data_IF_194107852872
#
_entry.id   IF_194107852872
#
_cell.length_a   1.000
_cell.length_b   1.000
_cell.length_c   1.000
_cell.angle_alpha   90.00
_cell.angle_beta   90.00
_cell.angle_gamma   90.00
#
_symmetry.space_group_name_H-M   'P 1'
#
loop_
_entity.id
_entity.type
_entity.pdbx_description
1 polymer ?
#
# COMPACT_ATOMS: atom_id res chain seq x y z
N UNK A 1 6.82 -16.98 1.38
CA UNK A 1 7.95 -16.85 2.95
C UNK A 1 6.69 -17.95 3.81
N UNK A 2 7.93 -18.41 4.82
CA UNK A 2 7.35 -19.74 5.84
C UNK A 2 5.94 -18.68 6.36
N UNK A 3 6.26 -17.21 6.96
CA UNK A 3 4.87 -16.90 7.53
C UNK A 3 3.83 -16.93 6.66
N UNK A 4 3.91 -16.75 5.13
CA UNK A 4 2.73 -16.66 4.39
C UNK A 4 2.10 -18.42 4.54
N UNK A 5 2.58 -19.11 4.26
CA UNK A 5 2.13 -20.69 4.59
C UNK A 5 1.56 -20.83 6.15
N UNK A 6 2.49 -20.67 6.98
CA UNK A 6 1.83 -20.46 8.31
C UNK A 6 -0.07 -19.99 8.38
N UNK A 7 0.05 -18.73 8.36
CA UNK A 7 -1.01 -18.17 7.90
C UNK A 7 -2.28 -18.64 7.45
N UNK A 8 -1.67 -18.93 6.38
CA UNK A 8 -2.64 -20.07 5.67
C UNK A 8 -3.24 -20.79 6.54
N UNK A 9 -2.65 -22.12 6.96
CA UNK A 9 -2.91 -23.07 7.69
C UNK A 9 -3.87 -22.55 8.90
N UNK A 10 -2.99 -21.78 9.58
CA UNK A 10 -4.00 -21.15 10.91
C UNK A 10 -5.43 -20.78 9.86
N UNK A 11 -5.70 -20.02 9.23
CA UNK A 11 -6.81 -19.24 8.07
C UNK A 11 -7.66 -20.54 7.69
N UNK A 12 -7.01 -21.70 7.28
CA UNK A 12 -7.94 -22.77 7.09
C UNK A 12 -8.75 -23.58 8.06
N UNK A 13 -8.39 -23.41 9.39
CA UNK A 13 -8.71 -23.76 10.57
C UNK A 13 -9.57 -22.72 10.97
N UNK A 14 -9.53 -21.52 11.02
CA UNK A 14 -10.01 -20.73 11.70
C UNK A 14 -10.44 -19.38 10.77
N UNK A 15 -11.00 -18.87 9.88
CA UNK A 15 -10.99 -18.29 8.89
C UNK A 15 -11.01 -16.94 9.40
N UNK A 16 -11.55 -16.35 10.14
CA UNK A 16 -11.92 -14.85 10.63
C UNK A 16 -10.41 -14.57 11.95
N UNK A 17 -9.22 -15.55 12.50
CA UNK A 17 -8.34 -15.60 13.00
C UNK A 17 -7.51 -13.94 12.67
N UNK A 18 -8.04 -13.22 13.51
CA UNK A 18 -7.47 -11.68 12.76
C UNK A 18 -6.12 -11.29 12.93
N UNK A 19 -4.84 -11.82 13.73
CA UNK A 19 -3.80 -11.68 13.41
C UNK A 19 -3.05 -12.63 12.41
N UNK A 20 -3.91 -13.51 12.27
CA UNK A 20 -3.16 -13.92 10.98
C UNK A 20 -3.55 -13.57 9.56
N UNK A 21 -4.58 -12.97 9.50
CA UNK A 21 -5.02 -12.06 8.52
C UNK A 21 -4.06 -11.14 8.64
N UNK A 22 -4.00 -10.00 9.34
CA UNK A 22 -3.11 -9.49 9.57
C UNK A 22 -1.17 -9.49 8.86
N UNK A 23 -1.13 -10.17 9.99
CA UNK A 23 0.19 -11.30 9.34
C UNK A 23 0.21 -11.26 7.77
N UNK A 24 -0.94 -12.52 7.01
CA UNK A 24 -1.06 -12.74 6.01
C UNK A 24 -0.41 -11.75 5.06
N UNK A 25 -1.20 -10.20 5.37
CA UNK A 25 -1.28 -9.18 4.57
C UNK A 25 0.27 -8.53 4.71
N UNK A 26 0.77 -8.20 5.85
CA UNK A 26 2.29 -7.95 5.83
C UNK A 26 3.11 -9.17 4.96
N UNK A 27 3.11 -10.42 4.93
CA UNK A 27 4.20 -11.06 4.90
C UNK A 27 3.97 -11.33 2.76
N UNK A 28 2.55 -11.06 2.57
CA UNK A 28 2.10 -10.77 0.75
C UNK A 28 3.35 -9.60 0.51
N UNK A 29 2.76 -8.55 1.30
CA UNK A 29 3.15 -7.21 0.61
C UNK A 29 4.42 -7.52 0.24
N UNK A 30 5.48 -7.80 1.34
CA UNK A 30 6.84 -8.38 1.57
C UNK A 30 7.39 -8.78 -0.16
N UNK A 31 6.27 -9.52 -0.62
CA UNK A 31 6.88 -10.18 -1.97
C UNK A 31 7.17 -9.07 -2.95
N UNK A 32 6.37 -7.67 -2.84
CA UNK A 32 6.10 -7.15 -4.04
C UNK A 32 7.25 -6.63 -4.74
N UNK A 33 8.17 -6.32 -4.02
CA UNK A 33 9.95 -6.20 -4.69
C UNK A 33 10.32 -7.45 -5.87
N UNK A 34 9.71 -8.09 -5.61
CA UNK A 34 10.05 -9.81 -6.28
C UNK A 34 9.67 -9.93 -7.95
N UNK A 35 8.55 -9.56 -7.98
CA UNK A 35 7.73 -9.59 -9.29
C UNK A 35 6.14 -9.92 -9.44
N UNK A 36 6.34 -11.19 -8.15
CA UNK A 36 4.64 -11.77 -7.88
C UNK A 36 3.92 -10.50 -7.43
N UNK A 37 3.59 -9.77 -7.91
CA UNK A 37 2.45 -8.41 -7.46
C UNK A 37 0.83 -9.14 -7.61
N UNK A 38 1.11 -9.13 -8.97
CA UNK A 38 -0.72 -9.46 -8.98
C UNK A 38 -1.17 -10.64 -7.97
N UNK A 39 -0.57 -11.78 -7.46
CA UNK A 39 -0.80 -12.86 -6.55
C UNK A 39 -1.30 -12.08 -5.16
N UNK A 40 -0.08 -12.12 -4.78
CA UNK A 40 0.44 -11.25 -3.54
C UNK A 40 -0.91 -10.17 -3.18
N UNK A 41 -1.07 -9.15 -4.33
CA UNK A 41 -2.00 -7.85 -3.97
C UNK A 41 -3.41 -8.63 -4.05
N UNK A 42 -3.47 -9.31 -4.95
CA UNK A 42 -5.14 -10.44 -5.08
C UNK A 42 -5.06 -10.86 -3.29
N UNK A 43 -4.08 -11.19 -2.89
CA UNK A 43 -4.52 -12.44 -1.51
C UNK A 43 -4.26 -11.55 -0.09
N UNK A 44 -3.84 -10.23 -0.29
CA UNK A 44 -3.48 -9.42 0.72
C UNK A 44 -5.09 -8.97 0.55
N UNK A 45 -5.68 -7.96 -0.35
CA UNK A 45 -7.12 -7.32 -0.63
C UNK A 45 -8.10 -8.68 -0.51
N UNK A 46 -7.88 -9.45 -0.69
CA UNK A 46 -8.93 -10.54 -0.19
C UNK A 46 -8.83 -10.70 1.54
N UNK A 47 -7.58 -10.93 2.36
CA UNK A 47 -7.67 -10.43 3.73
C UNK A 47 -7.87 -9.36 3.86
N UNK A 48 -7.73 -8.10 3.13
CA UNK A 48 -8.44 -7.04 4.10
C UNK A 48 -9.72 -6.69 4.30
N UNK A 49 -10.44 -7.79 2.82
CA UNK A 49 -12.21 -7.41 3.17
C UNK A 49 -12.29 -8.16 4.71
N UNK A 50 -11.59 -8.80 5.35
CA UNK A 50 -11.58 -10.45 6.40
C UNK A 50 -11.64 -9.67 7.40
N UNK A 51 -10.68 -8.06 7.33
CA UNK A 51 -10.48 -7.89 8.85
C UNK A 51 -11.90 -7.33 9.23
N UNK A 52 -12.16 -7.24 10.59
CA UNK A 52 -13.67 -7.11 11.11
C UNK A 52 -12.95 -5.07 11.84
N UNK A 53 -11.22 -4.97 12.18
CA UNK A 53 -11.24 -3.73 12.84
C UNK A 53 -11.00 -2.71 11.84
N UNK A 54 -12.40 -1.75 12.36
CA UNK A 54 -11.64 -0.49 11.26
C UNK A 54 -10.38 0.21 10.77
N UNK A 55 -10.04 0.61 12.46
CA UNK A 55 -8.24 1.72 12.03
C UNK A 55 -7.67 -0.15 11.46
N UNK A 56 -7.43 -1.04 11.91
CA UNK A 56 -6.67 -1.78 11.09
C UNK A 56 -6.93 -2.58 9.63
N UNK A 57 -8.11 -2.44 9.39
CA UNK A 57 -8.65 -2.32 7.77
C UNK A 57 -7.81 -1.16 7.07
N UNK A 58 -8.04 0.23 7.84
CA UNK A 58 -7.37 1.34 6.75
C UNK A 58 -5.72 1.49 7.28
N UNK A 59 -5.12 1.23 8.37
CA UNK A 59 -3.94 1.11 8.59
C UNK A 59 -3.03 -0.23 7.52
N UNK A 60 -3.66 -0.85 7.66
CA UNK A 60 -3.09 -2.22 6.65
C UNK A 60 -3.43 -2.29 5.31
N UNK A 61 -4.27 -1.41 4.83
CA UNK A 61 -4.71 -1.17 3.20
C UNK A 61 -3.33 0.04 2.90
N UNK A 62 -3.56 1.07 3.60
CA UNK A 62 -2.30 1.97 4.01
C UNK A 62 -1.34 1.48 3.17
N UNK A 63 -0.67 -0.17 4.17
CA UNK A 63 0.76 -0.65 4.26
C UNK A 63 0.41 -0.98 3.02
N UNK A 64 -0.30 -2.07 2.10
CA UNK A 64 -0.28 -2.55 1.05
C UNK A 64 -0.38 -1.25 0.21
N UNK A 65 -0.71 -0.32 0.00
CA UNK A 65 -0.58 0.73 -1.20
C UNK A 65 0.79 1.68 -0.41
N UNK A 66 1.41 1.85 0.52
CA UNK A 66 2.50 1.86 1.02
C UNK A 66 3.90 1.21 -0.22
N UNK A 67 3.69 -0.16 0.09
CA UNK A 67 4.97 -1.14 -0.62
C UNK A 67 4.68 -1.05 -1.90
N UNK A 68 2.92 -1.11 -2.85
CA UNK A 68 3.35 -1.16 -3.63
C UNK A 68 3.98 -0.03 -4.72
N UNK A 69 3.72 1.13 -3.85
CA UNK A 69 4.07 2.62 -4.02
C UNK A 69 5.57 2.20 -4.01
N UNK A 70 6.07 2.12 -3.36
CA UNK A 70 7.89 1.74 -3.04
C UNK A 70 8.30 0.72 -3.93
N UNK A 71 7.76 -0.29 -4.16
CA UNK A 71 7.87 -1.45 -5.36
C UNK A 71 7.91 -0.42 -6.50
N UNK A 72 7.05 -0.02 -7.46
CA UNK A 72 7.21 1.32 -8.31
C UNK A 72 8.20 2.36 -8.41
N UNK A 73 8.77 2.52 -7.35
CA UNK A 73 10.23 3.42 -7.27
C UNK A 73 11.15 2.69 -7.27
N UNK A 74 11.33 1.34 -7.30
CA UNK A 74 12.44 0.23 -7.71
C UNK A 74 12.64 -0.44 -9.11
N UNK A 75 11.24 -0.13 -9.57
CA UNK A 75 10.93 -0.76 -10.68
C UNK A 75 11.58 0.30 -12.12
N UNK A 76 12.06 0.25 -12.82
CA UNK A 76 13.05 0.95 -14.12
C UNK A 76 11.98 0.87 -15.25
N UNK A 77 10.96 0.90 -14.94
CA UNK A 77 9.70 1.28 -16.33
C UNK A 77 9.56 2.19 -16.05
N UNK A 78 9.63 2.79 -17.73
CA UNK A 78 8.81 3.90 -17.92
C UNK A 78 7.44 4.35 -17.03
N UNK A 79 7.46 5.67 -16.76
CA UNK A 79 5.83 5.76 -15.49
C UNK A 79 5.58 5.00 -13.60
N UNK A 80 6.62 4.59 -13.97
CA UNK A 80 7.06 4.13 -12.70
C UNK A 80 7.02 5.05 -11.32
N UNK A 81 7.47 6.36 -11.88
CA UNK A 81 7.34 7.24 -11.09
C UNK A 81 6.16 8.21 -10.75
N UNK A 82 5.57 7.95 -11.82
CA UNK A 82 3.85 8.37 -11.64
C UNK A 82 3.11 7.26 -10.92
N UNK A 83 3.49 6.36 -11.01
CA UNK A 83 2.56 5.22 -10.25
C UNK A 83 2.88 5.77 -9.22
N UNK A 84 4.29 5.23 -8.66
CA UNK A 84 4.18 5.25 -7.36
C UNK A 84 3.84 6.60 -6.53
N UNK A 85 4.10 7.40 -7.07
CA UNK A 85 3.14 8.89 -6.34
C UNK A 85 1.47 8.42 -6.36
N UNK A 86 0.90 8.08 -7.30
CA UNK A 86 -0.03 7.96 -7.25
C UNK A 86 -0.78 6.82 -5.93
N UNK A 87 0.42 5.63 -5.70
CA UNK A 87 0.48 4.81 -4.61
C UNK A 87 0.18 5.21 -3.39
N UNK A 88 1.19 6.09 -2.99
CA UNK A 88 1.91 6.33 -1.90
C UNK A 88 0.77 7.92 -1.48
N UNK A 89 0.28 8.54 -2.42
CA UNK A 89 -1.10 9.15 -2.20
C UNK A 89 -2.53 8.58 -1.75
N UNK A 90 -2.46 7.36 -2.27
CA UNK A 90 -3.64 6.30 -1.98
C UNK A 90 -3.53 6.08 -0.42
N UNK A 91 -2.01 5.42 0.12
CA UNK A 91 -1.32 5.34 1.37
C UNK A 91 -1.69 6.66 2.38
N UNK A 92 -1.43 7.23 1.87
CA UNK A 92 -1.74 8.57 2.71
C UNK A 92 -2.98 8.80 2.69
N UNK A 93 -4.06 8.70 2.18
CA UNK A 93 -5.47 8.95 2.62
C UNK A 93 -5.75 7.70 3.37
N UNK A 94 -5.22 6.31 3.31
CA UNK A 94 -5.68 5.34 3.87
C UNK A 94 -5.11 5.65 5.58
N UNK A 95 -3.86 6.46 5.75
CA UNK A 95 -3.33 6.90 6.96
C UNK A 95 -4.42 7.65 7.64
N UNK A 96 -4.79 9.00 6.71
CA UNK A 96 -5.35 10.00 7.63
C UNK A 96 -6.60 9.22 8.06
N UNK A 97 -7.40 8.71 7.54
CA UNK A 97 -8.98 7.65 7.83
C UNK A 97 -8.20 6.87 9.09
N UNK A 98 -7.03 5.96 9.12
CA UNK A 98 -7.25 5.14 10.23
C UNK A 98 -6.69 6.85 11.14
N UNK A 99 -5.94 7.22 11.60
CA UNK A 99 -5.63 8.46 12.75
C UNK A 99 -6.94 8.78 12.63
N UNK A 100 -7.82 9.42 12.02
CA UNK A 100 -9.35 10.14 12.20
C UNK A 100 -9.86 9.01 13.61
N UNK A 101 -9.78 7.77 13.74
CA UNK A 101 -10.20 6.82 14.21
C UNK A 101 -9.60 6.11 15.49
N UNK A 102 -8.04 6.23 15.37
CA UNK A 102 -6.97 5.43 16.05
C UNK A 102 -7.49 5.49 17.54
N UNK A 103 -6.98 4.32 18.20
CA UNK A 103 -6.94 4.23 19.72
C UNK A 103 -6.39 4.90 20.48
N UNK A 104 -6.00 5.24 21.53
CA UNK A 104 -5.25 6.12 22.37
C UNK A 104 -4.05 6.09 22.29
N UNK A 105 -2.87 6.40 22.03
CA UNK A 105 -1.07 6.17 22.32
C UNK A 105 -0.81 5.17 21.10
N UNK A 106 -2.12 5.30 19.90
CA UNK A 106 -1.68 5.13 18.39
C UNK A 106 -0.94 5.74 17.95
N UNK A 107 0.04 5.84 17.32
CA UNK A 107 0.94 7.02 16.61
C UNK A 107 1.28 6.39 15.34
N UNK A 108 1.17 5.66 14.45
CA UNK A 108 1.91 4.61 13.53
C UNK A 108 1.32 4.99 12.30
N UNK A 109 0.13 4.86 12.31
CA UNK A 109 -0.61 5.53 11.29
C UNK A 109 -0.03 6.96 11.05
N UNK A 110 0.39 7.67 11.71
CA UNK A 110 0.85 9.07 11.47
C UNK A 110 2.01 9.06 11.44
N UNK A 111 3.01 8.25 11.52
CA UNK A 111 4.51 7.91 11.64
C UNK A 111 4.48 7.66 10.07
N UNK A 112 3.27 6.46 9.25
CA UNK A 112 3.68 6.09 7.97
C UNK A 112 3.03 7.31 7.32
N UNK A 113 2.29 7.85 7.57
CA UNK A 113 1.70 9.13 6.43
C UNK A 113 3.33 10.09 6.31
N UNK A 114 4.00 10.32 7.23
CA UNK A 114 4.69 11.15 7.71
C UNK A 114 6.18 10.25 6.49
N UNK A 115 5.81 8.86 6.60
CA UNK A 115 7.29 8.28 5.68
C UNK A 115 7.00 8.66 4.47
N UNK A 116 5.43 8.26 3.96
CA UNK A 116 4.90 8.74 2.66
C UNK A 116 5.15 10.61 2.13
N UNK A 117 4.66 10.74 2.89
CA UNK A 117 5.08 12.24 2.68
C UNK A 117 6.74 12.63 2.04
N UNK A 118 7.48 12.20 3.25
CA UNK A 118 9.24 11.87 2.49
C UNK A 118 9.55 11.78 1.63
N UNK A 119 8.82 10.60 1.07
CA UNK A 119 9.56 9.56 0.14
C UNK A 119 8.82 11.03 -1.32
N UNK A 120 7.60 11.60 -1.46
CA UNK A 120 6.85 12.39 -2.25
C UNK A 120 7.42 13.27 -2.09
N UNK A 121 8.22 14.16 -1.10
CA UNK A 121 8.98 15.47 -1.25
C UNK A 121 10.58 15.00 -2.19
N UNK A 122 11.01 14.12 -1.96
CA UNK A 122 12.16 13.45 -2.40
C UNK A 122 11.98 13.31 -4.19
N UNK A 123 10.51 12.85 -4.37
CA UNK A 123 10.70 12.45 -5.99
C UNK A 123 10.66 13.74 -6.73
N UNK A 124 11.21 14.18 -7.54
CA UNK A 124 11.32 14.82 -8.78
C UNK A 124 10.32 15.51 -9.39
N UNK A 125 9.81 16.79 -9.19
CA UNK A 125 8.75 17.12 -9.70
C UNK A 125 8.33 16.61 -11.21
N UNK A 126 6.76 15.91 -11.50
CA UNK A 126 6.59 15.93 -12.57
C UNK A 126 6.90 16.50 -13.81
N UNK A 127 7.83 16.35 -14.79
CA UNK A 127 7.79 17.52 -15.64
C UNK A 127 5.99 17.09 -16.23
N UNK A 128 5.46 18.04 -16.77
CA UNK A 128 4.33 18.37 -17.34
C UNK A 128 4.50 17.25 -18.49
N UNK A 129 3.12 16.51 -18.88
CA UNK A 129 3.56 16.08 -20.24
C UNK A 129 3.75 16.61 -21.62
N UNK A 130 4.79 16.90 -22.08
CA UNK A 130 5.08 17.29 -23.53
C UNK A 130 4.02 17.13 -24.83
N UNK A 131 3.10 16.17 -24.22
CA UNK A 131 2.59 15.58 -25.10
C UNK A 131 1.20 16.08 -24.94
N UNK A 132 0.58 17.48 -23.59
CA UNK A 132 -0.63 18.12 -23.55
C UNK A 132 -0.29 19.12 -23.82
N UNK A 133 1.26 19.80 -23.84
CA UNK A 133 1.32 20.97 -23.95
C UNK A 133 0.92 21.27 -25.66
N UNK A 134 0.87 20.05 -26.33
CA UNK A 134 0.79 20.71 -28.16
C UNK A 134 -0.83 20.24 -28.39
N UNK A 135 -1.21 20.00 -27.48
CA UNK A 135 -2.92 20.60 -27.65
C UNK A 135 -3.13 21.84 -27.68
N UNK A 136 -2.83 22.30 -26.67
CA UNK A 136 -3.44 23.53 -26.49
C UNK A 136 -2.95 24.83 -26.80
N UNK A 137 -1.85 24.53 -28.19
CA UNK A 137 -1.38 25.65 -29.21
C UNK A 137 -1.98 25.53 -30.46
N UNK A 138 -2.52 24.69 -30.87
CA UNK A 138 -3.24 23.79 -31.88
C UNK A 138 -5.05 24.42 -32.33
N UNK A 139 -5.49 25.51 -31.30
CA UNK A 139 -6.87 25.63 -31.30
C UNK A 139 -6.58 27.33 -31.74
#
# INVERSE_FOLDING_TARGET
AEAESICLDILKIEPGHQDALGTLILSCTDQFPDGSIASAMSQAERALAAITDDYKRHYLTGIVRERRGKAELRSQRPGSGRAAQEWLRDAMACYERAEAIRPAGTDEALLRWNTCARILMNLPASAPDVHEYNAIQSE
#
